data_IF_045381973030
#
_entry.id   IF_045381973030
#
_cell.length_a   1.000
_cell.length_b   1.000
_cell.length_c   1.000
_cell.angle_alpha   90.00
_cell.angle_beta   90.00
_cell.angle_gamma   90.00
#
_symmetry.space_group_name_H-M   'P 1'
#
loop_
_entity.id
_entity.type
_entity.pdbx_description
1 polymer ?
#
# COMPACT_ATOMS: atom_id res chain seq x y z
N UNK A 1 -49.81 10.50 3.65
CA UNK A 1 -50.49 11.05 4.66
C UNK A 1 -48.71 11.18 5.56
N UNK A 2 -48.80 12.52 5.90
CA UNK A 2 -47.83 13.24 6.46
C UNK A 2 -46.36 13.15 5.75
N UNK A 3 -45.80 14.04 5.17
CA UNK A 3 -44.98 15.37 5.02
C UNK A 3 -44.20 15.75 6.88
N UNK A 4 -43.37 15.73 6.20
CA UNK A 4 -42.05 16.10 7.44
C UNK A 4 -41.14 17.04 6.81
N UNK A 5 -41.14 18.28 6.97
CA UNK A 5 -40.00 19.53 6.28
C UNK A 5 -38.49 19.79 6.59
N UNK A 6 -38.13 20.51 5.91
CA UNK A 6 -36.52 20.11 6.47
C UNK A 6 -35.96 21.78 7.12
N UNK A 7 -34.92 21.12 8.32
CA UNK A 7 -34.53 21.77 9.29
C UNK A 7 -33.30 22.74 8.07
N UNK A 8 -33.10 24.08 8.73
CA UNK A 8 -32.52 25.21 7.86
C UNK A 8 -31.07 25.13 7.85
N UNK A 9 -30.28 25.84 7.33
CA UNK A 9 -28.61 26.02 7.35
C UNK A 9 -28.30 27.50 8.55
N UNK A 10 -27.33 26.93 9.01
CA UNK A 10 -27.03 27.98 10.11
C UNK A 10 -25.24 28.64 9.07
N UNK A 11 -25.51 30.30 8.99
CA UNK A 11 -24.38 30.81 8.15
C UNK A 11 -24.06 31.18 9.48
N UNK A 12 -22.50 31.31 9.37
CA UNK A 12 -21.80 31.94 10.30
C UNK A 12 -21.13 32.91 9.29
N UNK A 13 -20.56 34.02 10.14
CA UNK A 13 -19.93 35.35 9.55
C UNK A 13 -18.50 34.77 9.33
N UNK A 14 -18.03 35.42 7.71
CA UNK A 14 -16.95 36.23 7.64
C UNK A 14 -16.07 37.43 8.74
N UNK A 15 -15.19 37.23 9.30
CA UNK A 15 -14.04 38.41 9.89
C UNK A 15 -13.17 38.79 9.34
N UNK A 16 -13.67 39.78 8.77
CA UNK A 16 -12.80 41.23 7.96
C UNK A 16 -11.56 41.27 9.00
N UNK A 17 -9.93 40.86 8.92
CA UNK A 17 -9.28 41.85 9.08
C UNK A 17 -8.52 42.46 8.22
N UNK A 18 -8.15 43.78 8.40
CA UNK A 18 -7.80 44.92 7.66
C UNK A 18 -6.25 44.98 7.67
N UNK A 19 -5.85 44.89 6.64
CA UNK A 19 -4.14 45.10 6.45
C UNK A 19 -3.95 46.83 6.50
N UNK A 20 -3.50 47.02 7.83
CA UNK A 20 -2.45 48.39 7.91
C UNK A 20 -0.90 48.30 7.42
N UNK A 21 -0.81 48.89 6.43
CA UNK A 21 0.01 49.33 5.59
C UNK A 21 0.79 50.61 6.45
N UNK A 22 1.98 50.76 6.91
CA UNK A 22 2.91 51.25 7.22
C UNK A 22 4.65 51.48 6.89
N UNK A 23 4.41 52.16 5.89
CA UNK A 23 6.48 51.80 5.22
C UNK A 23 7.25 53.45 5.84
N UNK A 24 8.03 53.69 4.90
CA UNK A 24 9.76 53.26 5.86
C UNK A 24 10.40 54.21 6.40
N UNK A 25 11.54 54.24 6.83
CA UNK A 25 12.71 54.90 7.53
C UNK A 25 13.28 54.42 8.04
N UNK A 26 14.56 54.66 7.35
CA UNK A 26 15.93 55.53 7.97
C UNK A 26 17.23 54.20 8.35
N UNK A 27 18.27 54.35 7.03
CA UNK A 27 19.35 54.18 7.44
C UNK A 27 20.52 54.45 8.65
N UNK A 28 20.75 54.19 9.53
CA UNK A 28 22.35 54.21 10.12
C UNK A 28 22.97 53.46 10.31
N UNK A 29 24.37 54.21 9.49
CA UNK A 29 25.15 52.96 9.12
C UNK A 29 25.87 52.96 10.24
N UNK A 30 26.97 52.01 11.24
CA UNK A 30 27.76 51.67 11.90
C UNK A 30 29.21 51.47 10.95
N UNK A 31 30.46 52.51 10.98
CA UNK A 31 31.68 52.47 10.45
C UNK A 31 32.53 51.63 11.46
N UNK A 32 33.20 50.59 11.14
CA UNK A 32 34.70 49.84 11.30
C UNK A 32 35.54 51.11 11.90
N UNK A 33 36.32 51.08 12.93
CA UNK A 33 37.47 51.71 13.03
C UNK A 33 38.76 50.87 12.59
N UNK A 34 39.38 51.32 11.96
CA UNK A 34 40.80 50.67 11.46
C UNK A 34 41.88 50.86 12.57
N UNK A 35 42.42 50.07 13.39
CA UNK A 35 43.79 50.34 13.87
C UNK A 35 45.07 50.33 12.57
N UNK A 36 45.53 51.50 12.68
CA UNK A 36 46.91 51.60 12.34
C UNK A 36 48.09 51.58 13.36
N UNK A 37 49.15 50.78 13.17
CA UNK A 37 50.04 51.15 14.43
C UNK A 37 51.07 52.32 13.69
N UNK A 38 51.78 52.77 14.45
CA UNK A 38 52.89 53.25 14.68
C UNK A 38 52.92 54.08 15.61
N UNK A 39 53.84 53.85 17.12
CA UNK A 39 55.63 54.05 16.86
C UNK A 39 55.97 55.43 17.30
N UNK A 40 57.08 55.37 18.39
CA UNK A 40 57.79 55.87 19.06
C UNK A 40 58.04 56.11 19.92
N UNK A 41 59.12 55.34 20.67
CA UNK A 41 60.57 55.35 21.33
C UNK A 41 60.31 56.14 23.55
N UNK A 42 60.89 55.74 23.74
CA UNK A 42 62.02 56.30 24.13
C UNK A 42 62.33 57.11 25.43
N UNK A 43 62.80 56.86 26.51
CA UNK A 43 63.72 57.30 26.97
C UNK A 43 63.11 58.07 29.02
N UNK A 44 63.33 57.49 29.92
CA UNK A 44 63.94 58.41 31.10
C UNK A 44 63.19 57.49 32.50
N UNK A 45 64.17 56.48 32.91
CA UNK A 45 65.35 56.88 33.40
C UNK A 45 64.56 57.11 35.14
N UNK A 46 64.86 56.15 36.33
CA UNK A 46 65.31 56.52 37.42
C UNK A 46 64.20 57.65 38.53
N UNK A 47 64.37 56.35 39.66
CA UNK A 47 64.67 56.50 41.39
C UNK A 47 63.18 56.53 42.04
N UNK A 48 63.12 55.26 42.72
CA UNK A 48 63.81 55.49 43.92
C UNK A 48 62.98 54.05 44.78
N UNK A 49 63.80 53.89 45.65
CA UNK A 49 63.77 52.38 46.83
C UNK A 49 62.74 52.75 47.50
N UNK A 50 61.69 52.35 47.73
CA UNK A 50 60.56 52.32 48.70
C UNK A 50 60.51 50.53 48.92
N UNK A 51 61.12 49.58 50.06
CA UNK A 51 61.46 48.26 50.47
C UNK A 51 59.71 48.65 50.97
N UNK A 52 58.87 47.52 50.68
CA UNK A 52 57.67 47.00 51.03
C UNK A 52 57.64 45.93 50.77
N UNK A 53 57.90 45.11 51.96
CA UNK A 53 57.79 43.76 52.02
C UNK A 53 56.07 43.34 51.81
N UNK A 54 55.48 42.63 51.02
CA UNK A 54 54.19 42.03 50.95
C UNK A 54 54.20 40.92 50.16
N UNK A 55 54.42 39.90 51.04
CA UNK A 55 54.38 38.09 50.87
C UNK A 55 53.58 38.56 49.84
N UNK A 56 53.72 37.65 48.73
CA UNK A 56 52.92 36.80 48.44
C UNK A 56 51.58 35.69 49.23
N UNK A 57 50.29 36.31 49.12
CA UNK A 57 49.46 35.20 49.82
C UNK A 57 50.12 34.03 49.46
N UNK A 58 50.34 32.72 50.09
CA UNK A 58 50.53 31.37 49.70
C UNK A 58 49.73 30.99 49.41
N UNK A 59 49.06 30.83 48.21
CA UNK A 59 47.73 29.91 47.59
C UNK A 59 47.89 28.72 48.55
N UNK A 60 47.39 28.18 49.23
CA UNK A 60 47.49 26.87 49.74
C UNK A 60 47.50 25.40 48.65
N UNK A 61 48.71 25.02 48.18
CA UNK A 61 48.46 23.81 47.34
C UNK A 61 47.65 22.49 47.85
N UNK A 62 46.82 22.76 48.69
CA UNK A 62 46.13 22.10 49.37
C UNK A 62 44.41 22.12 48.91
N UNK A 63 44.47 23.39 49.08
CA UNK A 63 42.95 24.08 48.79
C UNK A 63 42.55 23.71 47.34
N UNK A 64 43.75 24.24 45.99
CA UNK A 64 43.67 24.45 44.95
C UNK A 64 43.62 22.78 44.38
N UNK A 65 44.25 21.90 45.23
CA UNK A 65 44.20 20.20 45.43
C UNK A 65 42.72 19.84 45.42
N UNK A 66 41.77 20.52 46.46
CA UNK A 66 40.69 20.05 46.68
C UNK A 66 39.51 20.16 46.23
N UNK A 67 39.79 21.59 45.21
CA UNK A 67 38.91 22.10 44.32
C UNK A 67 38.85 21.55 42.37
N UNK A 68 39.77 21.17 42.27
CA UNK A 68 40.45 20.71 41.44
C UNK A 68 39.62 19.24 41.21
N UNK A 69 39.78 18.36 42.62
CA UNK A 69 39.32 17.46 42.84
C UNK A 69 37.41 17.09 43.14
N UNK A 70 36.97 18.01 43.44
CA UNK A 70 35.77 18.16 43.15
C UNK A 70 35.41 18.34 41.98
N UNK A 71 35.63 19.64 41.43
CA UNK A 71 35.32 19.37 39.34
C UNK A 71 35.19 18.12 38.83
N UNK A 72 36.55 17.37 39.10
CA UNK A 72 36.58 15.97 38.51
C UNK A 72 35.45 14.91 38.78
N UNK A 73 35.03 15.46 40.22
CA UNK A 73 33.75 14.77 41.07
C UNK A 73 32.65 15.00 40.02
N UNK A 74 32.47 16.05 39.96
CA UNK A 74 31.53 16.43 39.14
C UNK A 74 31.32 16.18 37.66
N UNK A 75 32.68 16.69 36.73
CA UNK A 75 32.13 15.80 35.74
C UNK A 75 32.52 14.86 35.31
N UNK A 76 32.83 13.63 36.08
CA UNK A 76 32.56 12.47 36.02
C UNK A 76 30.67 12.29 36.50
N UNK A 77 30.15 12.57 37.46
CA UNK A 77 29.25 12.40 37.48
C UNK A 77 28.16 12.94 36.27
N UNK A 78 28.67 13.89 35.58
CA UNK A 78 27.76 14.57 34.38
C UNK A 78 28.51 13.80 33.89
N UNK A 79 29.43 13.35 32.92
CA UNK A 79 29.42 12.44 31.91
C UNK A 79 28.57 10.92 32.07
N UNK A 80 28.61 10.52 33.67
CA UNK A 80 27.92 9.48 33.72
C UNK A 80 26.53 9.71 33.99
N UNK A 81 26.07 10.32 34.14
CA UNK A 81 24.61 11.10 33.84
C UNK A 81 24.18 10.86 32.26
N UNK A 82 25.36 11.66 31.57
CA UNK A 82 25.13 11.94 30.42
C UNK A 82 24.86 10.45 29.22
N UNK A 83 26.46 9.65 30.03
CA UNK A 83 25.91 8.24 29.37
C UNK A 83 24.61 7.30 29.45
N UNK A 84 24.12 7.63 30.77
CA UNK A 84 22.60 7.40 31.15
C UNK A 84 21.62 7.65 30.81
N UNK A 85 21.28 8.88 30.14
CA UNK A 85 20.28 9.39 29.19
C UNK A 85 20.54 8.97 27.70
N UNK A 86 21.64 9.23 27.47
CA UNK A 86 22.44 8.55 25.89
C UNK A 86 22.12 6.61 25.58
N UNK A 87 22.19 5.91 26.38
CA UNK A 87 21.72 4.82 26.95
C UNK A 87 19.95 4.66 26.51
N UNK A 88 19.18 5.23 28.02
CA UNK A 88 17.99 4.95 28.17
C UNK A 88 17.39 6.12 26.44
N UNK A 89 17.48 6.57 26.24
CA UNK A 89 17.50 7.54 24.93
C UNK A 89 17.56 6.61 23.68
N UNK A 90 18.75 5.66 23.56
CA UNK A 90 18.82 4.46 22.59
C UNK A 90 17.97 3.40 22.79
N UNK A 91 17.42 3.06 23.94
CA UNK A 91 16.62 2.07 24.49
C UNK A 91 14.98 2.38 24.00
N UNK A 92 15.31 3.86 23.89
CA UNK A 92 13.63 4.14 23.60
C UNK A 92 13.62 4.35 22.18
N UNK A 93 14.28 4.69 21.71
CA UNK A 93 14.39 4.79 19.90
C UNK A 93 14.32 3.36 19.56
N UNK A 94 14.77 2.53 20.14
CA UNK A 94 14.66 0.86 20.10
C UNK A 94 13.31 0.78 20.07
N UNK A 95 12.52 0.42 21.03
CA UNK A 95 11.34 -0.19 21.40
C UNK A 95 10.50 0.92 20.09
N UNK A 96 10.42 2.00 19.87
CA UNK A 96 9.57 2.85 18.68
C UNK A 96 9.61 2.39 17.61
N UNK A 97 11.05 2.03 17.23
CA UNK A 97 11.30 1.08 15.94
C UNK A 97 10.77 0.23 15.81
N UNK A 98 10.81 -0.57 16.77
CA UNK A 98 10.32 -2.28 17.00
C UNK A 98 8.41 -1.83 16.95
N UNK A 99 7.85 -1.17 17.49
CA UNK A 99 6.52 -1.06 17.79
C UNK A 99 6.18 -0.22 16.21
N UNK A 100 7.09 0.29 15.71
CA UNK A 100 6.64 1.14 13.91
C UNK A 100 6.77 -0.38 13.29
N UNK A 101 7.66 -1.21 13.34
CA UNK A 101 7.81 -2.45 12.46
C UNK A 101 6.56 -3.10 13.16
N UNK A 102 6.28 -3.40 14.46
CA UNK A 102 5.16 -4.63 14.22
C UNK A 102 3.88 -4.61 13.70
N UNK A 103 3.81 -2.71 13.98
CA UNK A 103 2.39 -2.32 13.58
C UNK A 103 2.32 -2.41 11.71
N UNK A 104 3.55 -2.18 11.19
CA UNK A 104 3.66 -1.90 9.74
C UNK A 104 3.14 -3.47 9.11
N UNK A 105 3.85 -4.40 10.10
CA UNK A 105 3.84 -5.75 9.61
C UNK A 105 2.29 -6.49 9.81
N UNK A 106 1.41 -6.00 10.70
CA UNK A 106 0.26 -6.27 10.98
C UNK A 106 -0.61 -5.74 10.23
N UNK A 107 -0.27 -4.12 9.28
CA UNK A 107 -0.64 -3.52 8.51
C UNK A 107 -0.74 -4.12 7.53
N UNK A 108 0.62 -4.83 6.95
CA UNK A 108 0.89 -5.99 5.74
C UNK A 108 -0.12 -7.13 5.81
N UNK A 109 -0.15 -8.00 7.13
CA UNK A 109 -0.76 -9.02 6.92
C UNK A 109 -2.35 -8.64 6.97
N UNK A 110 -3.20 -7.72 7.10
CA UNK A 110 -4.43 -7.36 7.33
C UNK A 110 -4.76 -6.78 5.82
N UNK A 111 -3.96 -6.46 5.60
CA UNK A 111 -4.50 -5.83 4.10
C UNK A 111 -4.01 -7.34 2.65
N UNK A 112 -3.40 -7.89 3.37
CA UNK A 112 -3.05 -9.34 2.33
C UNK A 112 -4.76 -9.69 2.27
N UNK A 113 -5.00 -10.12 3.95
CA UNK A 113 -6.04 -10.77 3.94
C UNK A 113 -7.87 -10.01 3.39
N UNK A 114 -7.82 -8.75 3.39
CA UNK A 114 -8.44 -7.76 2.57
C UNK A 114 -8.78 -8.23 1.17
N UNK A 115 -7.50 -8.30 0.85
CA UNK A 115 -7.11 -8.27 -0.92
C UNK A 115 -7.62 -9.91 -1.15
N UNK A 116 -7.85 -10.99 -0.18
CA UNK A 116 -8.01 -12.42 -0.48
C UNK A 116 -9.73 -12.25 -0.35
N UNK A 117 -10.58 -11.48 0.58
CA UNK A 117 -11.19 -11.59 0.54
C UNK A 117 -12.36 -10.53 -1.01
N UNK A 118 -11.76 -9.49 -1.02
CA UNK A 118 -12.43 -8.76 -2.26
C UNK A 118 -11.93 -9.89 -3.84
N UNK A 119 -11.34 -10.28 -3.90
CA UNK A 119 -10.92 -10.96 -5.09
C UNK A 119 -11.84 -12.70 -4.86
N UNK A 120 -12.46 -13.25 -3.61
CA UNK A 120 -13.62 -14.32 -3.42
C UNK A 120 -14.78 -13.55 -3.41
N UNK A 121 -15.05 -11.89 -2.62
CA UNK A 121 -15.97 -11.60 -3.08
C UNK A 121 -16.72 -11.61 -4.58
N UNK A 122 -15.56 -11.10 -5.63
CA UNK A 122 -15.94 -10.56 -6.92
C UNK A 122 -16.13 -12.12 -7.86
N UNK A 123 -15.13 -13.47 -7.40
CA UNK A 123 -15.91 -14.92 -7.90
C UNK A 123 -16.96 -14.88 -7.83
N UNK A 124 -17.33 -14.87 -6.23
CA UNK A 124 -18.62 -15.17 -6.45
C UNK A 124 -19.96 -14.59 -6.35
N UNK A 125 -19.73 -13.55 -6.88
CA UNK A 125 -20.73 -12.28 -7.66
C UNK A 125 -20.64 -12.79 -9.07
N UNK A 126 -19.56 -13.05 -9.61
CA UNK A 126 -19.74 -13.44 -10.77
C UNK A 126 -20.27 -14.84 -10.79
N UNK A 127 -20.09 -15.56 -10.18
CA UNK A 127 -20.88 -17.17 -9.80
C UNK A 127 -22.65 -17.00 -9.79
N UNK A 128 -22.99 -16.37 -8.74
CA UNK A 128 -24.59 -15.72 -8.54
C UNK A 128 -25.03 -15.33 -9.34
N UNK A 129 -24.26 -14.06 -10.47
CA UNK A 129 -24.89 -13.67 -11.56
C UNK A 129 -25.19 -14.74 -12.84
N UNK A 130 -24.18 -15.95 -13.20
CA UNK A 130 -24.05 -16.92 -13.63
C UNK A 130 -25.58 -17.74 -13.19
N UNK A 131 -25.86 -18.29 -12.02
CA UNK A 131 -27.03 -18.66 -11.59
C UNK A 131 -28.05 -17.99 -11.73
N UNK A 132 -28.35 -16.89 -11.66
CA UNK A 132 -29.71 -15.87 -11.72
C UNK A 132 -29.94 -15.93 -13.12
N UNK A 133 -28.61 -16.16 -14.06
CA UNK A 133 -28.67 -16.02 -15.54
C UNK A 133 -29.38 -17.15 -15.50
N UNK A 134 -29.03 -18.55 -15.20
CA UNK A 134 -29.24 -19.90 -15.92
C UNK A 134 -30.91 -19.85 -15.06
N UNK A 135 -31.34 -19.90 -13.78
CA UNK A 135 -32.40 -19.31 -13.11
C UNK A 135 -33.71 -18.90 -14.24
N UNK A 136 -32.91 -17.61 -14.83
CA UNK A 136 -34.13 -16.61 -15.49
C UNK A 136 -34.02 -17.54 -16.92
N UNK A 137 -33.13 -17.83 -17.62
CA UNK A 137 -33.55 -19.03 -18.80
C UNK A 137 -34.28 -20.29 -18.54
N UNK A 138 -34.39 -20.82 -17.61
CA UNK A 138 -35.13 -21.65 -16.94
C UNK A 138 -36.95 -21.70 -16.83
N UNK A 139 -36.82 -20.68 -16.19
CA UNK A 139 -38.06 -19.56 -15.60
C UNK A 139 -39.20 -19.59 -17.11
N UNK A 140 -37.78 -18.73 -18.23
CA UNK A 140 -38.53 -18.43 -19.93
C UNK A 140 -38.84 -19.99 -20.05
N UNK A 141 -38.28 -20.94 -20.25
CA UNK A 141 -38.65 -22.24 -20.82
C UNK A 141 -39.76 -22.83 -20.27
N UNK A 142 -40.06 -22.78 -18.83
CA UNK A 142 -40.87 -23.23 -18.11
C UNK A 142 -42.42 -22.64 -18.76
N UNK A 143 -42.29 -21.38 -18.41
CA UNK A 143 -43.24 -20.16 -18.78
C UNK A 143 -43.55 -20.92 -20.39
N UNK A 144 -42.51 -20.80 -21.35
CA UNK A 144 -42.83 -21.40 -23.05
C UNK A 144 -43.78 -23.00 -22.90
N UNK A 145 -43.49 -23.48 -22.00
CA UNK A 145 -43.34 -25.05 -21.98
C UNK A 145 -45.24 -25.37 -21.37
N UNK A 146 -45.03 -24.28 -20.46
CA UNK A 146 -46.55 -24.22 -19.71
C UNK A 146 -47.28 -23.61 -20.36
N UNK A 147 -47.23 -22.36 -21.71
CA UNK A 147 -48.13 -22.10 -22.30
C UNK A 147 -48.73 -23.04 -23.12
N UNK A 148 -47.43 -23.68 -24.42
CA UNK A 148 -47.64 -24.34 -25.00
C UNK A 148 -48.45 -26.19 -24.32
N UNK A 149 -48.49 -26.64 -22.93
CA UNK A 149 -49.52 -27.37 -22.40
C UNK A 149 -50.64 -27.16 -22.60
N UNK A 150 -50.76 -25.36 -22.12
CA UNK A 150 -52.25 -24.97 -21.94
C UNK A 150 -53.36 -24.81 -23.01
N UNK A 151 -52.45 -24.22 -24.35
CA UNK A 151 -53.02 -24.39 -25.59
C UNK A 151 -53.34 -25.68 -25.98
N UNK A 152 -52.58 -27.03 -25.89
CA UNK A 152 -52.92 -27.99 -26.04
C UNK A 152 -54.23 -28.63 -25.09
N UNK A 153 -54.42 -28.31 -24.07
CA UNK A 153 -55.16 -28.66 -23.21
C UNK A 153 -56.68 -28.32 -23.75
N UNK A 154 -56.58 -26.32 -24.18
CA UNK A 154 -57.63 -26.15 -24.78
C UNK A 154 -58.24 -26.36 -25.69
N UNK A 155 -57.33 -26.83 -26.56
CA UNK A 155 -57.37 -27.58 -27.58
C UNK A 155 -57.89 -28.88 -27.85
N UNK A 156 -57.86 -30.04 -26.83
CA UNK A 156 -57.94 -31.13 -26.26
C UNK A 156 -59.80 -30.62 -25.78
N UNK A 157 -60.18 -30.13 -24.92
CA UNK A 157 -61.25 -29.69 -24.29
C UNK A 157 -62.22 -29.14 -25.12
N UNK A 158 -62.01 -28.38 -26.63
CA UNK A 158 -63.03 -27.72 -27.13
C UNK A 158 -63.05 -28.91 -28.25
N UNK A 159 -62.51 -30.10 -28.44
CA UNK A 159 -62.97 -31.08 -29.16
C UNK A 159 -63.84 -32.07 -28.76
N UNK A 160 -64.11 -31.96 -27.12
CA UNK A 160 -64.97 -32.55 -26.45
C UNK A 160 -64.18 -34.03 -26.42
N UNK A 161 -65.11 -34.56 -24.83
CA UNK A 161 -64.37 -35.81 -24.48
C UNK A 161 -64.52 -37.26 -25.30
N UNK A 162 -65.67 -37.25 -26.23
CA UNK A 162 -66.59 -38.46 -26.94
C UNK A 162 -65.65 -38.29 -28.09
N UNK A 163 -64.77 -37.81 -28.50
CA UNK A 163 -64.24 -38.04 -30.18
C UNK A 163 -63.80 -39.50 -30.37
N UNK A 164 -62.64 -40.17 -29.44
CA UNK A 164 -62.44 -41.80 -29.34
C UNK A 164 -63.95 -42.55 -29.40
N UNK A 165 -65.05 -42.59 -28.62
CA UNK A 165 -66.50 -43.07 -28.65
C UNK A 165 -66.99 -43.12 -29.93
N UNK A 166 -66.64 -41.75 -30.78
CA UNK A 166 -67.27 -41.11 -31.57
C UNK A 166 -66.49 -42.04 -32.72
N UNK A 167 -65.12 -41.93 -33.22
CA UNK A 167 -64.41 -42.88 -33.82
C UNK A 167 -64.64 -44.39 -33.92
N UNK A 168 -65.05 -44.52 -32.17
CA UNK A 168 -65.16 -46.54 -32.67
C UNK A 168 -66.32 -46.26 -33.21
N UNK A 169 -67.29 -45.61 -33.02
CA UNK A 169 -68.54 -45.93 -33.70
C UNK A 169 -68.98 -45.94 -34.97
N UNK A 170 -68.52 -44.60 -35.32
CA UNK A 170 -68.64 -44.48 -36.91
C UNK A 170 -67.35 -45.73 -37.84
N UNK A 171 -68.14 -46.56 -38.29
CA UNK A 171 -67.11 -47.97 -38.68
C UNK A 171 -67.34 -47.49 -40.18
N UNK A 172 -67.21 -46.34 -40.45
CA UNK A 172 -67.58 -46.35 -42.37
C UNK A 172 -65.99 -46.90 -42.74
N UNK A 173 -65.05 -46.61 -42.08
CA UNK A 173 -63.70 -47.13 -42.92
C UNK A 173 -63.17 -47.61 -41.84
N UNK A 174 -62.52 -48.95 -41.21
CA UNK A 174 -62.00 -49.28 -40.35
C UNK A 174 -60.16 -49.31 -40.28
N UNK A 175 -59.55 -49.77 -41.17
CA UNK A 175 -58.25 -48.78 -41.63
C UNK A 175 -58.08 -47.41 -41.50
N UNK A 176 -59.00 -46.36 -41.46
CA UNK A 176 -58.49 -45.05 -41.07
C UNK A 176 -58.72 -45.16 -39.35
N UNK A 177 -59.78 -46.23 -38.68
CA UNK A 177 -59.49 -45.96 -37.18
C UNK A 177 -58.22 -46.66 -36.62
N UNK A 178 -57.75 -47.69 -37.58
CA UNK A 178 -56.18 -48.19 -36.58
C UNK A 178 -55.13 -46.83 -37.08
N UNK A 179 -55.38 -46.26 -38.47
CA UNK A 179 -54.28 -45.21 -38.12
C UNK A 179 -54.45 -44.06 -37.61
N UNK A 180 -55.77 -43.82 -36.57
CA UNK A 180 -56.21 -42.60 -36.01
C UNK A 180 -55.52 -43.28 -34.46
N UNK A 181 -55.74 -44.66 -34.23
CA UNK A 181 -55.42 -45.00 -32.62
C UNK A 181 -54.14 -45.13 -33.10
N UNK A 182 -53.18 -45.15 -33.62
CA UNK A 182 -51.50 -44.89 -33.64
C UNK A 182 -51.31 -43.48 -33.73
N UNK A 183 -51.72 -42.82 -34.44
CA UNK A 183 -51.76 -41.21 -34.22
C UNK A 183 -51.81 -40.85 -32.75
N UNK A 184 -53.19 -41.27 -31.59
CA UNK A 184 -53.43 -40.78 -31.09
C UNK A 184 -52.33 -41.46 -29.77
N UNK A 185 -51.38 -42.64 -29.86
CA UNK A 185 -50.42 -43.22 -29.34
C UNK A 185 -49.63 -42.18 -29.33
N UNK A 186 -49.33 -41.78 -30.01
CA UNK A 186 -48.21 -41.04 -30.60
C UNK A 186 -48.22 -39.44 -29.76
N UNK A 187 -49.44 -39.30 -29.96
CA UNK A 187 -49.76 -37.63 -29.18
C UNK A 187 -49.78 -37.91 -27.52
N UNK A 188 -50.18 -38.66 -27.30
CA UNK A 188 -50.21 -39.05 -25.89
C UNK A 188 -48.48 -39.23 -25.05
N UNK A 189 -48.07 -40.29 -25.88
CA UNK A 189 -46.70 -40.42 -25.92
C UNK A 189 -45.68 -38.91 -25.64
N UNK A 190 -46.20 -37.68 -26.66
CA UNK A 190 -45.69 -36.87 -26.90
C UNK A 190 -45.98 -35.79 -25.61
N UNK A 191 -46.87 -35.82 -25.24
CA UNK A 191 -47.48 -35.24 -24.16
C UNK A 191 -46.84 -35.56 -22.90
N UNK A 192 -46.79 -36.81 -22.41
CA UNK A 192 -46.55 -37.39 -21.47
C UNK A 192 -44.95 -36.87 -21.06
N UNK A 193 -43.99 -36.75 -22.31
CA UNK A 193 -42.53 -36.33 -22.48
C UNK A 193 -42.45 -35.25 -21.97
N UNK A 194 -43.86 -34.06 -22.53
CA UNK A 194 -43.70 -33.12 -22.83
C UNK A 194 -43.93 -32.26 -20.67
N UNK A 195 -44.69 -33.10 -20.22
CA UNK A 195 -44.89 -32.99 -18.65
C UNK A 195 -43.49 -33.57 -17.96
N UNK A 196 -43.05 -34.75 -18.54
CA UNK A 196 -41.77 -34.82 -17.34
C UNK A 196 -40.06 -34.10 -18.30
N UNK A 197 -40.48 -33.60 -19.48
CA UNK A 197 -39.53 -32.23 -19.43
C UNK A 197 -39.75 -31.35 -18.74
N UNK A 198 -41.22 -30.93 -18.44
CA UNK A 198 -41.38 -29.77 -17.67
C UNK A 198 -41.13 -29.92 -16.14
N UNK A 199 -41.39 -31.43 -15.28
CA UNK A 199 -41.09 -31.73 -14.18
C UNK A 199 -39.70 -31.70 -14.10
N UNK A 200 -39.22 -32.06 -15.12
CA UNK A 200 -37.36 -31.69 -14.90
C UNK A 200 -36.71 -30.36 -14.91
N UNK A 201 -37.21 -29.18 -15.62
CA UNK A 201 -37.37 -28.30 -15.84
C UNK A 201 -38.00 -27.37 -14.58
N UNK A 202 -38.62 -28.01 -13.62
CA UNK A 202 -39.09 -27.44 -12.40
C UNK A 202 -38.34 -27.86 -11.31
N UNK A 203 -37.51 -29.58 -11.26
CA UNK A 203 -36.41 -29.82 -10.35
C UNK A 203 -34.97 -28.97 -10.67
N UNK A 204 -34.52 -28.48 -11.77
CA UNK A 204 -33.49 -28.07 -12.04
C UNK A 204 -33.72 -26.34 -11.71
N UNK A 205 -35.00 -25.94 -11.63
CA UNK A 205 -35.70 -24.41 -10.96
C UNK A 205 -34.94 -24.18 -9.63
N UNK A 206 -35.71 -25.56 -9.07
CA UNK A 206 -35.75 -25.75 -7.33
C UNK A 206 -34.48 -25.82 -6.99
N UNK A 207 -33.51 -26.83 -7.66
CA UNK A 207 -31.90 -26.76 -7.21
C UNK A 207 -31.25 -25.44 -7.49
N UNK A 208 -31.14 -24.63 -8.51
CA UNK A 208 -31.12 -23.40 -9.06
C UNK A 208 -31.37 -22.27 -7.59
N UNK A 209 -32.53 -22.37 -6.98
CA UNK A 209 -32.94 -21.65 -5.90
C UNK A 209 -32.16 -21.82 -4.77
N UNK A 210 -31.99 -23.26 -4.57
CA UNK A 210 -31.17 -23.39 -3.43
C UNK A 210 -29.91 -23.13 -3.52
N UNK A 211 -29.00 -23.37 -4.58
CA UNK A 211 -28.04 -22.85 -4.79
C UNK A 211 -27.79 -21.86 -4.71
N UNK A 212 -28.45 -20.77 -5.31
CA UNK A 212 -28.51 -19.21 -4.92
C UNK A 212 -28.89 -18.70 -3.63
N UNK A 213 -29.78 -19.71 -2.81
CA UNK A 213 -30.20 -18.98 -1.17
C UNK A 213 -28.48 -19.32 -0.87
N UNK A 214 -28.05 -20.77 -0.82
CA UNK A 214 -26.52 -20.91 -0.24
C UNK A 214 -25.30 -20.20 -0.30
N UNK A 215 -25.27 -19.55 -2.22
CA UNK A 215 -24.22 -18.35 -2.33
C UNK A 215 -24.68 -17.29 -1.71
N UNK A 216 -25.72 -16.64 -1.65
CA UNK A 216 -26.13 -15.48 -1.13
C UNK A 216 -25.63 -15.57 0.29
N UNK A 217 -26.24 -16.79 1.22
CA UNK A 217 -25.79 -16.39 2.44
C UNK A 217 -24.19 -16.60 2.74
N UNK A 218 -23.44 -17.60 1.76
CA UNK A 218 -21.86 -17.04 1.89
C UNK A 218 -21.28 -16.24 1.04
N UNK A 219 -21.68 -15.35 0.64
CA UNK A 219 -21.42 -13.85 0.09
C UNK A 219 -21.87 -12.84 1.36
N UNK A 220 -22.65 -13.16 2.40
CA UNK A 220 -23.05 -11.85 3.22
C UNK A 220 -22.07 -11.71 4.25
N UNK A 221 -21.89 -13.56 4.85
CA UNK A 221 -20.93 -13.77 5.45
C UNK A 221 -19.32 -13.39 5.39
N UNK A 222 -19.24 -13.27 4.14
CA UNK A 222 -17.55 -12.77 3.39
C UNK A 222 -17.76 -11.31 3.66
N UNK A 223 -19.31 -10.71 3.28
CA UNK A 223 -19.23 -9.39 2.99
C UNK A 223 -18.97 -8.48 5.12
N UNK A 224 -19.52 -9.24 5.60
CA UNK A 224 -19.20 -8.67 6.91
C UNK A 224 -18.04 -8.82 7.71
N UNK A 225 -16.95 -10.35 7.53
CA UNK A 225 -15.67 -10.74 7.60
C UNK A 225 -14.92 -9.00 6.78
N UNK A 226 -15.09 -8.94 5.79
CA UNK A 226 -14.52 -7.84 4.29
C UNK A 226 -14.63 -6.63 5.85
N UNK A 227 -15.81 -6.65 6.01
CA UNK A 227 -16.13 -4.87 7.03
C UNK A 227 -15.20 -5.13 8.46
N UNK A 228 -15.34 -6.14 8.79
CA UNK A 228 -14.55 -6.41 10.08
C UNK A 228 -12.91 -6.18 9.79
N UNK A 229 -12.76 -6.90 9.16
CA UNK A 229 -10.98 -6.59 8.52
C UNK A 229 -10.72 -5.25 8.15
N UNK A 230 -11.76 -4.57 7.30
CA UNK A 230 -11.53 -3.17 6.91
C UNK A 230 -11.27 -2.46 8.41
N UNK A 231 -12.07 -2.39 8.98
CA UNK A 231 -12.19 -1.87 10.82
C UNK A 231 -11.29 -1.87 11.29
N UNK A 232 -10.40 -3.29 11.65
CA UNK A 232 -9.18 -3.83 12.04
C UNK A 232 -7.96 -2.95 11.21
N UNK A 233 -8.06 -2.82 10.12
CA UNK A 233 -6.93 -1.86 8.82
C UNK A 233 -7.26 -0.82 9.45
N UNK A 234 -8.20 -0.08 9.34
CA UNK A 234 -8.13 1.36 10.29
C UNK A 234 -7.53 1.57 11.61
N UNK A 235 -7.75 1.24 12.33
CA UNK A 235 -7.25 0.98 13.98
C UNK A 235 -5.64 0.30 13.81
N UNK A 236 -4.90 -0.12 12.87
CA UNK A 236 -3.88 -0.47 12.86
C UNK A 236 -3.25 0.85 11.90
N UNK A 237 -3.75 1.33 10.92
CA UNK A 237 -3.37 2.93 10.50
C UNK A 237 -3.57 3.51 11.42
N UNK A 238 -3.77 4.20 12.65
CA UNK A 238 -4.50 4.93 13.77
C UNK A 238 -3.60 4.52 14.77
N UNK A 239 -2.83 3.59 14.76
CA UNK A 239 -1.76 2.99 15.69
C UNK A 239 -0.24 3.22 15.41
N UNK A 240 0.03 3.12 14.03
CA UNK A 240 1.26 3.56 12.92
C UNK A 240 1.09 4.87 12.83
N UNK A 241 0.34 5.74 12.52
CA UNK A 241 0.60 7.23 13.12
C UNK A 241 1.18 7.82 14.04
N UNK A 242 0.73 7.15 15.59
CA UNK A 242 0.85 7.30 16.46
C UNK A 242 2.19 7.06 17.18
N UNK A 243 2.56 5.94 16.35
CA UNK A 243 4.01 5.05 16.63
C UNK A 243 5.03 6.10 15.60
N UNK A 244 4.39 6.12 14.60
CA UNK A 244 5.11 7.39 13.81
C UNK A 244 5.55 8.86 14.18
N UNK A 245 4.38 9.02 15.45
CA UNK A 245 4.76 10.62 15.94
C UNK A 245 5.57 10.17 16.93
N UNK A 246 5.77 9.10 17.93
CA UNK A 246 6.18 8.81 19.20
C UNK A 246 7.82 9.08 18.37
N UNK A 247 7.99 7.90 17.37
CA UNK A 247 9.45 7.73 16.72
C UNK A 247 10.18 9.61 16.22
N UNK A 248 9.41 10.23 15.54
CA UNK A 248 9.58 11.53 15.04
C UNK A 248 9.87 12.62 16.07
N UNK A 249 9.21 12.25 17.40
CA UNK A 249 9.71 12.95 18.39
C UNK A 249 11.13 12.77 18.94
N UNK A 250 11.72 11.24 19.24
CA UNK A 250 12.76 11.07 19.55
C UNK A 250 14.03 11.36 18.77
N UNK A 251 13.15 10.97 17.81
CA UNK A 251 14.65 11.24 16.47
C UNK A 251 15.14 12.91 16.64
N UNK A 252 13.94 13.82 16.31
CA UNK A 252 14.69 15.27 16.51
C UNK A 252 14.86 15.41 17.98
N UNK A 253 15.15 14.57 19.11
CA UNK A 253 15.82 14.74 20.45
C UNK A 253 17.16 14.46 19.97
N UNK A 254 17.19 13.76 19.09
CA UNK A 254 19.08 13.30 19.06
C UNK A 254 20.07 13.78 18.36
N UNK A 255 19.21 14.68 17.23
CA UNK A 255 19.93 15.28 16.33
C UNK A 255 20.28 15.31 14.91
N UNK A 256 19.61 14.32 14.90
CA UNK A 256 20.09 12.50 14.06
C UNK A 256 19.94 12.62 12.63
N UNK A 257 18.94 12.88 11.92
CA UNK A 257 18.57 12.42 10.14
C UNK A 257 19.68 12.23 9.62
N UNK A 258 20.57 12.97 9.39
CA UNK A 258 21.55 12.89 8.59
C UNK A 258 22.47 11.99 8.90
N UNK A 259 22.94 11.34 10.70
CA UNK A 259 22.92 9.63 10.99
C UNK A 259 22.14 8.71 10.45
N UNK A 260 20.85 9.05 10.82
CA UNK A 260 19.80 7.94 10.40
C UNK A 260 19.94 7.66 9.06
N UNK A 261 20.04 8.84 8.03
CA UNK A 261 19.97 8.61 6.23
C UNK A 261 21.56 7.55 6.07
N UNK A 262 22.49 8.32 6.36
CA UNK A 262 24.01 7.53 6.00
C UNK A 262 23.42 6.04 6.94
N UNK A 263 23.30 5.62 7.76
CA UNK A 263 23.10 4.39 8.53
C UNK A 263 22.50 3.43 7.44
N UNK A 264 20.87 4.40 6.87
CA UNK A 264 19.64 3.39 6.25
C UNK A 264 20.45 2.99 5.25
N UNK A 265 21.12 4.05 4.33
CA UNK A 265 21.48 3.99 3.47
C UNK A 265 22.88 2.89 3.01
N UNK A 266 23.98 2.91 4.27
CA UNK A 266 24.89 1.59 4.66
C UNK A 266 24.18 -0.15 4.46
N UNK A 267 23.04 0.02 5.54
CA UNK A 267 22.40 -1.22 5.49
C UNK A 267 21.56 -1.65 4.20
N UNK A 268 21.11 -0.80 3.34
CA UNK A 268 20.77 -1.15 2.23
C UNK A 268 21.65 -1.58 1.02
N UNK A 269 23.05 -0.28 1.68
CA UNK A 269 24.05 -1.14 0.52
C UNK A 269 24.74 -2.64 0.91
N UNK A 270 24.46 -2.63 1.85
CA UNK A 270 25.63 -4.08 2.54
C UNK A 270 23.95 -5.33 2.56
N UNK A 271 23.07 -4.93 2.17
CA UNK A 271 21.89 -6.20 1.90
C UNK A 271 22.35 -6.49 0.55
N UNK A 272 22.22 -4.99 -0.23
CA UNK A 272 22.33 -5.91 -1.81
C UNK A 272 23.52 -6.47 -2.40
N UNK A 273 24.58 -5.96 -1.67
CA UNK A 273 26.25 -6.70 -1.61
C UNK A 273 25.90 -7.72 -1.25
N UNK A 274 25.01 -8.68 -0.29
CA UNK A 274 24.87 -9.42 0.11
C UNK A 274 24.11 -10.74 -0.49
N UNK A 275 23.05 -9.76 -1.38
CA UNK A 275 21.94 -10.70 -2.04
C UNK A 275 22.64 -10.97 -3.80
N UNK A 276 23.22 -10.03 -4.27
CA UNK A 276 24.04 -10.10 -5.54
C UNK A 276 25.07 -11.43 -5.34
N UNK A 277 26.02 -11.46 -4.16
CA UNK A 277 27.02 -12.07 -3.71
C UNK A 277 25.89 -14.22 -3.75
N UNK A 278 24.84 -13.97 -3.39
CA UNK A 278 23.43 -15.17 -3.34
C UNK A 278 23.59 -15.56 -4.71
N UNK A 279 22.77 -14.43 -5.42
CA UNK A 279 22.23 -14.61 -6.71
C UNK A 279 23.52 -15.23 -7.93
N UNK A 280 24.91 -14.94 -7.57
CA UNK A 280 25.84 -15.84 -8.69
C UNK A 280 25.46 -16.78 -8.97
N UNK A 281 25.14 -17.85 -7.69
CA UNK A 281 24.76 -19.43 -7.66
C UNK A 281 23.94 -19.70 -8.89
N UNK A 282 22.77 -19.05 -9.25
CA UNK A 282 21.53 -19.25 -9.71
C UNK A 282 21.85 -18.99 -11.08
N UNK A 283 21.63 -20.06 -11.67
CA UNK A 283 21.75 -20.30 -13.24
C UNK A 283 21.06 -19.21 -14.22
N UNK A 284 21.09 -18.25 -14.84
CA UNK A 284 20.00 -17.58 -15.40
C UNK A 284 19.52 -18.28 -16.23
N UNK A 285 18.17 -18.72 -16.07
CA UNK A 285 17.27 -19.46 -16.47
C UNK A 285 16.67 -18.86 -17.84
N UNK A 286 17.15 -19.85 -19.05
CA UNK A 286 17.18 -19.21 -20.55
C UNK A 286 15.44 -19.06 -20.47
N UNK A 287 14.40 -19.05 -19.91
CA UNK A 287 13.25 -18.33 -20.27
C UNK A 287 13.44 -16.97 -19.88
N UNK A 288 14.32 -16.37 -19.45
CA UNK A 288 13.76 -14.41 -19.91
C UNK A 288 14.05 -14.22 -21.42
N UNK A 289 12.97 -14.20 -21.63
CA UNK A 289 12.70 -13.94 -23.00
C UNK A 289 13.28 -12.85 -23.22
N UNK A 290 13.80 -11.49 -22.80
CA UNK A 290 14.63 -10.12 -23.20
C UNK A 290 15.39 -9.74 -22.14
N UNK A 291 16.76 -9.72 -22.42
CA UNK A 291 17.61 -8.87 -21.79
C UNK A 291 16.90 -7.61 -21.15
N UNK A 292 17.43 -7.57 -19.53
CA UNK A 292 16.34 -6.07 -19.13
C UNK A 292 17.26 -5.18 -19.59
N UNK A 293 18.87 -4.79 -20.10
CA UNK A 293 19.12 -3.76 -21.04
C UNK A 293 18.57 -3.27 -21.99
N UNK A 294 17.52 -4.08 -23.03
CA UNK A 294 17.08 -3.61 -24.06
C UNK A 294 15.80 -3.03 -23.55
N UNK A 295 15.43 -3.37 -22.32
CA UNK A 295 14.30 -2.36 -22.03
C UNK A 295 14.52 -0.67 -21.71
N UNK A 296 15.72 -0.25 -21.58
CA UNK A 296 15.74 1.24 -21.22
C UNK A 296 15.02 1.99 -21.92
N UNK A 297 14.34 3.14 -21.68
CA UNK A 297 13.08 4.01 -22.07
C UNK A 297 12.33 3.59 -22.18
N UNK A 298 12.04 2.25 -22.42
CA UNK A 298 10.66 1.38 -22.46
C UNK A 298 9.77 0.89 -21.39
N UNK A 299 10.97 1.09 -20.15
CA UNK A 299 9.93 0.61 -18.79
C UNK A 299 8.67 1.40 -18.43
N UNK A 300 7.52 0.71 -17.93
CA UNK A 300 6.40 1.14 -17.60
C UNK A 300 6.57 1.88 -15.82
N UNK A 301 6.23 2.64 -15.57
CA UNK A 301 6.51 3.10 -14.14
C UNK A 301 5.76 2.04 -13.49
N UNK A 302 6.10 1.67 -11.82
CA UNK A 302 6.05 1.15 -11.19
C UNK A 302 4.32 1.46 -10.44
N UNK A 303 4.13 2.53 -10.58
CA UNK A 303 2.75 3.26 -9.90
C UNK A 303 2.15 4.23 -10.64
N UNK A 304 1.36 4.82 -10.75
CA UNK A 304 0.61 5.84 -10.89
C UNK A 304 0.43 7.73 -10.07
N UNK A 305 1.48 8.54 -10.16
CA UNK A 305 1.50 9.23 -9.51
C UNK A 305 2.38 10.61 -9.80
N UNK A 306 3.04 11.25 -8.94
CA UNK A 306 3.83 12.75 -9.46
C UNK A 306 5.35 12.15 -8.77
N UNK A 307 6.21 12.69 -9.15
CA UNK A 307 7.35 12.60 -9.37
C UNK A 307 7.72 13.66 -7.55
N UNK A 308 7.89 13.19 -6.86
CA UNK A 308 8.24 14.21 -5.59
C UNK A 308 9.83 14.53 -5.57
N UNK A 309 10.22 13.12 -5.90
CA UNK A 309 12.12 13.42 -5.66
C UNK A 309 12.40 12.72 -6.74
N UNK A 310 13.42 13.36 -7.05
CA UNK A 310 14.16 12.80 -8.42
C UNK A 310 15.77 12.06 -7.75
N UNK A 311 16.05 11.35 -8.74
CA UNK A 311 17.74 10.41 -8.69
C UNK A 311 18.76 11.88 -8.95
N UNK A 312 19.77 11.87 -8.18
CA UNK A 312 20.66 12.55 -7.91
C UNK A 312 20.43 13.73 -7.00
N UNK A 313 19.01 14.43 -6.90
CA UNK A 313 18.54 15.36 -5.79
C UNK A 313 19.34 14.77 -4.61
N UNK A 314 19.46 16.52 -3.39
CA UNK A 314 20.13 16.48 -2.41
C UNK A 314 18.59 15.98 -1.00
N UNK A 315 18.94 15.16 -0.46
CA UNK A 315 18.34 14.73 0.51
C UNK A 315 18.96 14.79 1.55
N UNK A 316 18.04 15.70 2.47
CA UNK A 316 18.51 16.39 3.80
C UNK A 316 19.45 17.05 3.41
N UNK A 317 20.02 17.86 5.13
CA UNK A 317 21.12 19.35 4.56
C UNK A 317 22.78 18.39 5.27
N UNK A 318 23.02 16.68 4.71
CA UNK A 318 24.06 16.98 4.80
C UNK A 318 25.26 15.62 3.56
N UNK A 319 24.38 16.65 2.14
CA UNK A 319 25.31 16.40 1.09
C UNK A 319 24.82 14.66 0.51
N UNK A 320 24.00 14.51 0.86
CA UNK A 320 23.35 12.74 0.41
C UNK A 320 22.32 13.22 -0.62
N UNK A 321 22.36 12.25 -1.84
CA UNK A 321 21.60 12.39 -2.76
C UNK A 321 20.25 11.36 -2.92
N UNK A 322 19.59 11.44 -3.42
CA UNK A 322 18.83 10.60 -3.97
C UNK A 322 18.62 9.29 -4.65
N UNK A 323 19.58 7.94 -4.33
CA UNK A 323 19.96 6.64 -5.29
C UNK A 323 18.46 6.60 -6.11
N UNK A 324 17.50 6.72 -5.86
CA UNK A 324 15.83 6.34 -6.69
C UNK A 324 15.22 7.37 -6.88
N UNK A 325 13.99 7.80 -7.31
CA UNK A 325 13.11 8.37 -7.03
C UNK A 325 11.36 8.29 -6.16
N UNK A 326 11.43 8.79 -5.95
CA UNK A 326 9.90 9.05 -5.11
C UNK A 326 8.84 9.09 -5.78
N UNK A 327 8.35 8.26 -5.67
CA UNK A 327 6.44 8.80 -6.65
C UNK A 327 5.18 9.18 -5.47
N UNK A 328 4.87 10.43 -4.91
CA UNK A 328 3.77 10.68 -4.64
C UNK A 328 2.63 10.27 -4.86
N UNK A 329 1.83 9.39 -4.25
CA UNK A 329 0.56 8.74 -4.60
C UNK A 329 -0.30 8.14 -3.39
N UNK A 330 -1.61 7.99 -3.72
CA UNK A 330 -2.41 7.96 -3.06
C UNK A 330 -2.15 6.37 -2.07
N UNK A 331 -2.06 6.16 -0.91
CA UNK A 331 -1.93 5.39 -0.25
C UNK A 331 -3.00 4.09 -0.93
N UNK A 332 -2.84 2.88 -0.75
CA UNK A 332 -3.27 1.84 -0.85
C UNK A 332 -3.24 1.15 -2.76
N UNK A 333 -2.97 2.07 -3.60
CA UNK A 333 -2.41 1.66 -4.99
C UNK A 333 -1.80 0.74 -5.13
N UNK A 334 -1.63 0.07 -6.39
CA UNK A 334 -1.00 -0.96 -6.91
C UNK A 334 0.25 -0.33 -7.12
N UNK A 335 1.17 -1.03 -6.52
CA UNK A 335 3.02 -1.31 -7.06
C UNK A 335 3.03 -2.69 -7.75
N UNK A 336 3.44 -2.67 -9.01
CA UNK A 336 3.69 -3.31 -10.43
C UNK A 336 5.18 -3.43 -10.43
N UNK A 337 5.14 -5.03 -10.69
CA UNK A 337 6.46 -4.99 -11.49
C UNK A 337 7.33 -3.87 -12.35
N UNK A 338 8.11 -4.10 -12.87
CA UNK A 338 8.86 -2.73 -13.87
C UNK A 338 9.18 -3.91 -15.08
N UNK A 339 9.33 -5.33 -14.30
CA UNK A 339 10.16 -6.53 -15.31
C UNK A 339 9.84 -7.53 -15.25
N UNK A 340 9.74 -8.73 -15.81
CA UNK A 340 9.80 -9.68 -15.19
C UNK A 340 11.18 -9.97 -14.72
N UNK A 341 11.15 -11.23 -12.99
CA UNK A 341 12.09 -11.35 -12.58
C UNK A 341 12.16 -12.34 -11.48
N UNK A 342 13.09 -12.52 -10.39
CA UNK A 342 12.95 -13.40 -9.33
C UNK A 342 12.69 -12.43 -7.88
N UNK A 343 12.03 -12.62 -6.93
CA UNK A 343 12.01 -11.58 -5.69
C UNK A 343 13.14 -12.50 -5.09
N UNK A 344 14.15 -11.00 -4.96
CA UNK A 344 15.44 -11.31 -4.02
C UNK A 344 15.50 -11.19 -2.73
N UNK A 345 14.09 -9.85 -1.92
CA UNK A 345 14.05 -9.78 -0.63
C UNK A 345 12.57 -9.07 -0.83
N UNK A 346 12.00 -9.23 0.35
CA UNK A 346 10.75 -9.26 0.46
C UNK A 346 9.91 -9.27 2.25
N UNK A 347 10.82 -8.02 2.53
CA UNK A 347 10.42 -8.14 4.51
C UNK A 347 10.67 -6.44 4.40
N UNK A 348 10.75 -6.27 5.54
CA UNK A 348 10.47 -4.80 6.13
C UNK A 348 12.06 -4.01 6.49
N UNK A 349 12.49 -3.14 6.15
CA UNK A 349 13.95 -2.69 6.21
C UNK A 349 13.75 -1.10 7.04
N UNK A 350 14.73 -1.25 7.62
CA UNK A 350 14.75 0.42 8.30
C UNK A 350 14.82 1.34 7.26
N UNK A 351 13.99 2.45 7.25
CA UNK A 351 14.33 3.46 6.39
C UNK A 351 13.37 3.63 5.27
N UNK A 352 13.13 2.15 4.89
CA UNK A 352 12.75 1.93 3.49
C UNK A 352 11.22 1.13 4.04
N UNK A 353 11.18 1.07 4.88
CA UNK A 353 9.59 0.27 5.38
C UNK A 353 9.54 -1.28 4.77
N UNK A 354 8.30 -1.64 4.77
CA UNK A 354 8.09 -2.80 3.66
C UNK A 354 8.81 -2.68 2.18
N UNK A 355 9.61 -3.51 2.37
CA UNK A 355 10.76 -3.75 1.04
C UNK A 355 10.56 -4.33 -0.07
N UNK A 356 10.48 -4.42 -1.33
CA UNK A 356 10.50 -5.33 -2.32
C UNK A 356 11.89 -4.99 -2.95
N UNK A 357 12.39 -6.71 -3.46
CA UNK A 357 13.75 -6.44 -4.22
C UNK A 357 13.43 -7.35 -5.29
N UNK A 358 13.80 -7.25 -6.71
CA UNK A 358 13.31 -8.09 -7.57
C UNK A 358 14.67 -7.92 -8.55
N UNK A 359 15.13 -9.44 -9.14
CA UNK A 359 16.50 -9.67 -9.54
C UNK A 359 16.04 -9.75 -11.28
N UNK A 360 16.25 -9.15 -12.08
CA UNK A 360 15.76 -9.24 -13.38
C UNK A 360 16.88 -9.97 -14.22
N UNK A 361 18.26 -10.38 -13.71
CA UNK A 361 18.98 -11.25 -14.49
C UNK A 361 20.37 -9.73 -14.92
N UNK A 362 21.51 -10.65 -15.00
CA UNK A 362 22.52 -9.55 -15.50
C UNK A 362 22.59 -8.54 -14.41
N UNK A 363 22.43 -9.16 -13.28
CA UNK A 363 23.02 -8.11 -12.30
C UNK A 363 21.96 -6.46 -11.88
N UNK A 364 20.91 -6.48 -13.16
CA UNK A 364 20.25 -5.57 -12.52
C UNK A 364 18.96 -6.11 -11.79
N UNK A 365 18.75 -4.99 -10.75
CA UNK A 365 17.67 -5.18 -9.71
C UNK A 365 16.77 -3.92 -9.79
N UNK A 366 15.26 -3.95 -9.15
CA UNK A 366 14.61 -3.02 -9.33
C UNK A 366 14.00 -3.06 -7.07
N UNK A 367 14.15 -1.76 -7.03
CA UNK A 367 13.91 -1.67 -5.25
C UNK A 367 12.46 -1.40 -5.54
N UNK A 368 11.66 -1.33 -4.61
CA UNK A 368 10.12 -1.23 -4.40
C UNK A 368 9.84 -1.11 -2.85
N UNK A 369 9.95 0.67 -2.00
CA UNK A 369 9.98 0.66 -0.79
C UNK A 369 9.13 1.27 -0.57
N UNK A 370 8.64 1.62 0.89
CA UNK A 370 7.67 2.29 1.65
C UNK A 370 6.22 1.46 1.44
N UNK A 371 6.26 0.83 0.86
CA UNK A 371 4.86 -0.41 0.72
C UNK A 371 4.14 -0.48 2.29
N UNK A 372 2.43 -0.54 1.56
CA UNK A 372 1.57 -0.69 2.83
C UNK A 372 1.31 -2.16 2.98
N UNK A 373 1.63 -2.96 1.85
CA UNK A 373 1.60 -4.83 2.37
C UNK A 373 2.78 -5.47 0.84
N UNK A 374 3.28 -6.23 1.21
CA UNK A 374 4.17 -7.06 0.20
C UNK A 374 2.72 -8.48 -0.58
N UNK A 375 3.02 -8.61 -1.72
CA UNK A 375 2.29 -9.59 -2.00
C UNK A 375 2.95 -11.37 -2.60
N UNK A 376 4.70 -11.03 -2.23
CA UNK A 376 5.14 -11.96 -3.19
C UNK A 376 6.46 -11.99 -2.11
N UNK A 377 6.49 -13.32 -1.74
CA UNK A 377 7.41 -14.04 -0.84
C UNK A 377 9.18 -14.37 -1.76
N UNK A 378 10.33 -14.28 -1.26
CA UNK A 378 11.18 -14.00 -1.34
C UNK A 378 11.31 -15.97 -2.61
N UNK A 379 12.13 -15.47 -3.63
CA UNK A 379 11.98 -16.99 -4.41
C UNK A 379 10.96 -16.64 -5.43
N UNK A 380 10.08 -16.06 -5.43
CA UNK A 380 8.78 -16.13 -6.05
C UNK A 380 9.34 -15.27 -7.45
N UNK A 381 8.55 -16.12 -8.70
CA UNK A 381 8.71 -15.21 -9.73
C UNK A 381 7.79 -13.96 -10.15
N UNK A 382 8.14 -12.95 -10.85
CA UNK A 382 6.90 -11.88 -10.88
C UNK A 382 6.77 -11.39 -12.41
N UNK A 383 5.93 -11.72 -13.18
CA UNK A 383 5.51 -11.03 -14.44
C UNK A 383 5.93 -9.28 -14.49
N UNK A 384 5.94 -9.04 -15.91
CA UNK A 384 6.03 -7.49 -16.07
C UNK A 384 4.55 -7.30 -15.94
N UNK A 385 4.73 -5.47 -15.03
CA UNK A 385 3.02 -5.46 -14.13
C UNK A 385 2.45 -5.98 -13.63
N UNK A 386 2.66 -7.45 -13.15
CA UNK A 386 2.26 -7.44 -12.17
C UNK A 386 2.03 -7.03 -10.37
N UNK A 387 1.25 -7.31 -10.11
CA UNK A 387 0.42 -6.33 -8.82
C UNK A 387 1.99 -7.41 -7.68
N UNK A 388 3.25 -6.48 -7.24
CA UNK A 388 3.70 -7.50 -6.38
C UNK A 388 3.62 -6.32 -4.91
N UNK A 389 3.22 -5.52 -4.92
CA UNK A 389 2.66 -4.63 -3.20
C UNK A 389 1.74 -3.59 -3.48
N UNK A 390 1.25 -3.35 -2.48
CA UNK A 390 0.34 -2.40 -2.43
C UNK A 390 1.38 -1.01 -1.81
N UNK A 391 1.45 -0.13 -2.55
CA UNK A 391 1.67 1.59 -1.98
C UNK A 391 1.23 1.73 -0.62
N UNK A 392 1.87 2.66 0.28
CA UNK A 392 1.91 3.00 1.34
C UNK A 392 2.63 4.40 1.55
N UNK A 393 2.97 4.14 3.12
CA UNK A 393 4.30 5.26 4.05
C UNK A 393 4.50 4.38 4.98
N UNK A 394 5.26 3.06 5.00
CA UNK A 394 6.04 2.59 5.72
C UNK A 394 7.39 2.86 5.82
N UNK A 395 8.23 2.48 6.92
CA UNK A 395 9.45 3.01 7.37
C UNK A 395 9.36 4.57 7.50
N UNK A 396 8.36 4.93 8.46
CA UNK A 396 8.29 5.93 9.11
C UNK A 396 8.31 7.31 8.01
N UNK A 397 7.42 7.36 7.10
CA UNK A 397 7.13 8.37 6.06
C UNK A 397 5.67 9.03 6.51
N UNK A 398 5.72 10.36 6.39
CA UNK A 398 4.51 11.15 6.65
C UNK A 398 3.81 10.96 5.88
N UNK A 399 3.87 11.10 4.56
CA UNK A 399 2.94 11.02 3.36
C UNK A 399 3.40 9.52 2.40
N UNK A 400 2.52 9.22 1.92
CA UNK A 400 2.23 8.53 0.87
C UNK A 400 2.99 8.71 -0.24
N UNK A 401 3.85 7.18 -0.57
CA UNK A 401 4.60 7.12 -1.81
C UNK A 401 5.36 6.42 -1.94
N UNK A 402 5.77 5.62 -3.35
CA UNK A 402 6.64 4.45 -3.80
C UNK A 402 8.29 5.16 -3.47
N UNK A 403 8.83 4.77 -3.11
CA UNK A 403 10.80 4.32 -3.23
C UNK A 403 10.53 3.81 -4.40
N UNK A 404 11.43 4.04 -5.59
CA UNK A 404 11.66 3.02 -6.70
C UNK A 404 12.98 3.30 -7.15
N UNK A 405 13.99 2.64 -6.94
CA UNK A 405 15.04 2.58 -7.48
C UNK A 405 15.29 1.28 -8.73
N UNK A 406 16.38 1.77 -9.28
CA UNK A 406 16.63 0.60 -10.36
C UNK A 406 18.49 0.55 -9.81
N UNK A 407 19.28 -0.64 -9.76
CA UNK A 407 20.22 -0.90 -9.65
C UNK A 407 21.02 -1.56 -11.37
N UNK A 408 22.29 -1.56 -11.54
CA UNK A 408 23.31 -2.69 -12.11
C UNK A 408 24.57 -2.77 -11.02
N UNK A 409 25.07 -4.12 -11.39
CA UNK A 409 25.60 -4.48 -9.99
C UNK A 409 25.97 -3.76 -9.13
N UNK A 410 24.83 -3.74 -8.37
CA UNK A 410 25.11 -2.84 -7.05
C UNK A 410 25.27 -1.26 -7.24
N UNK A 411 25.34 -0.59 -7.90
CA UNK A 411 25.66 0.55 -8.57
C UNK A 411 23.59 1.58 -8.33
N UNK A 412 23.25 2.47 -7.81
CA UNK A 412 21.97 3.17 -8.60
C UNK A 412 22.25 3.43 -9.81
N UNK A 413 21.33 3.32 -10.53
CA UNK A 413 21.04 3.96 -11.84
C UNK A 413 19.89 4.83 -12.17
N UNK A 414 20.10 6.00 -12.86
CA UNK A 414 18.85 6.69 -12.97
C UNK A 414 17.61 6.32 -13.44
N UNK A 415 16.63 5.85 -12.75
CA UNK A 415 15.12 5.45 -13.35
C UNK A 415 13.89 6.00 -14.34
N UNK A 416 14.28 7.56 -14.55
CA UNK A 416 14.20 8.07 -15.39
C UNK A 416 14.48 8.18 -16.78
N UNK A 417 15.16 7.25 -17.04
CA UNK A 417 16.21 7.17 -17.97
C UNK A 417 15.71 5.45 -18.73
N UNK A 418 15.08 4.74 -18.04
CA UNK A 418 14.57 3.16 -17.98
C UNK A 418 13.29 3.33 -18.10
N UNK A 419 12.47 4.50 -17.64
CA UNK A 419 11.05 4.20 -17.71
C UNK A 419 10.69 5.55 -18.63
N UNK A 420 9.51 4.70 -19.56
CA UNK A 420 8.98 5.66 -20.49
C UNK A 420 8.04 6.62 -19.76
N UNK A 421 8.06 7.96 -20.30
CA UNK A 421 7.37 9.25 -20.44
C UNK A 421 7.34 9.82 -18.63
N UNK A 422 7.11 10.38 -18.47
CA UNK A 422 6.44 11.04 -16.97
C UNK A 422 5.30 9.73 -16.38
N UNK A 423 5.15 9.27 -14.92
CA UNK A 423 4.19 8.90 -14.26
C UNK A 423 2.91 9.12 -14.32
N UNK A 424 2.05 8.46 -14.71
CA UNK A 424 0.70 9.21 -15.57
C UNK A 424 0.10 9.99 -13.91
N UNK A 425 -0.14 10.80 -13.85
CA UNK A 425 -0.82 11.79 -13.00
C UNK A 425 -2.51 10.83 -12.33
N UNK A 426 -2.71 10.58 -11.02
CA UNK A 426 -4.17 9.80 -10.95
C UNK A 426 -4.89 11.27 -11.31
N UNK A 427 -5.91 10.89 -12.24
CA UNK A 427 -7.10 11.21 -12.58
C UNK A 427 -7.85 11.40 -11.22
N UNK A 428 -7.95 12.19 -10.33
CA UNK A 428 -8.96 12.29 -8.92
C UNK A 428 -10.71 12.24 -9.61
#
# INVERSE_FOLDING_TARGET
>A
MALAAPCPAKKMAAADVSIVSTGPGSLVGFTRPRNSVQGLRRDWIVILLGVFLLLPASADPAQDAAETARELKDLRTRIQSLQQKLEANQRKKSNAEKRLHDVENQISETSRVLRRIDSELDAKRRQLRRLREKQRGQAVKLKRQREHLASEARMAYAMGHQQQVKLLLNQEQPSAVGRMLVYFGYFSRARLDQIDAMRATLEQLHALEDSIAQKTESLTVLRNSQQLESQRLQEKKLARKQAVAVLSRELKNQGGELRRLKTNEQQLQELVSSLQGLLVDIPADATLQQPFKTLQGKLRWPTRGRLAKRFGTRRGSGGLKWRGVLIAAAEGGDVRAVSQGRVAFSDWMRGFGLLMIVDHGDGYMSLYGHNQALYKEVGEWVDTGEVVALLGASGGQAESGLYFELRHKGQPINPVRWCAGKPAANSG
#
